data_IF_984106943907
#
_entry.id   IF_984106943907
#
_cell.length_a   1.000
_cell.length_b   1.000
_cell.length_c   1.000
_cell.angle_alpha   90.00
_cell.angle_beta   90.00
_cell.angle_gamma   90.00
#
_symmetry.space_group_name_H-M   'P 1'
#
loop_
_entity.id
_entity.type
_entity.pdbx_description
1 polymer ?
#
# COMPACT_ATOMS: atom_id res chain seq x y z
N UNK A 1 -16.73 17.03 13.47
CA UNK A 1 -16.77 15.71 12.45
C UNK A 1 -15.81 15.76 11.46
N UNK A 2 -15.06 15.43 11.65
CA UNK A 2 -13.93 15.06 10.19
C UNK A 2 -14.57 14.35 8.76
N UNK A 3 -14.32 15.03 7.67
CA UNK A 3 -15.34 14.66 6.80
C UNK A 3 -14.29 13.89 6.54
N UNK A 4 -14.51 11.92 6.41
CA UNK A 4 -13.55 10.98 5.82
C UNK A 4 -13.98 11.11 4.13
N UNK A 5 -12.74 10.92 3.13
CA UNK A 5 -13.03 10.89 2.01
C UNK A 5 -12.38 9.77 1.65
N UNK A 6 -12.15 8.89 0.52
CA UNK A 6 -11.91 8.23 -0.49
C UNK A 6 -10.49 8.38 -0.76
N UNK A 7 -9.38 7.56 -0.62
CA UNK A 7 -7.78 7.81 -0.61
C UNK A 7 -7.73 7.51 -2.23
N UNK A 8 -8.79 7.17 -2.96
CA UNK A 8 -8.77 6.99 -4.88
C UNK A 8 -9.47 8.06 -5.22
N UNK A 9 -11.01 8.43 -5.38
CA UNK A 9 -11.36 9.22 -5.82
C UNK A 9 -11.42 10.80 -5.15
N UNK A 10 -11.18 10.76 -3.74
CA UNK A 10 -11.25 12.20 -2.70
C UNK A 10 -12.73 12.35 -2.54
N UNK A 11 -13.77 11.58 -3.35
CA UNK A 11 -15.22 12.04 -2.66
C UNK A 11 -15.37 11.58 -1.09
N UNK A 12 -16.79 12.11 -0.70
CA UNK A 12 -16.81 11.68 0.89
C UNK A 12 -17.01 10.26 0.73
N UNK A 13 -17.34 9.58 2.04
CA UNK A 13 -16.88 8.33 2.78
C UNK A 13 -18.36 7.99 3.18
N UNK A 14 -18.92 7.12 2.77
CA UNK A 14 -20.73 6.90 3.49
C UNK A 14 -20.28 6.71 4.83
N UNK A 15 -21.04 6.38 6.23
CA UNK A 15 -20.54 5.98 7.40
C UNK A 15 -19.97 4.43 7.47
N UNK A 16 -20.62 3.65 6.52
CA UNK A 16 -19.84 2.06 6.73
C UNK A 16 -18.54 1.81 5.95
N UNK A 17 -18.29 3.14 5.18
CA UNK A 17 -17.00 3.03 4.47
C UNK A 17 -15.70 3.27 5.63
N UNK A 18 -14.19 2.47 5.15
CA UNK A 18 -13.09 3.07 6.10
C UNK A 18 -12.15 3.28 4.33
N UNK A 19 -11.79 4.20 4.37
CA UNK A 19 -10.39 5.04 3.50
C UNK A 19 -11.00 5.03 2.00
N UNK A 20 -11.83 3.94 1.42
CA UNK A 20 -12.03 3.66 -0.05
C UNK A 20 -13.21 3.44 -0.03
N UNK A 21 -13.92 3.86 -0.66
CA UNK A 21 -15.62 3.34 -1.35
C UNK A 21 -15.18 1.93 -1.86
N UNK A 22 -16.14 0.89 -1.86
CA UNK A 22 -16.53 -0.42 -1.99
C UNK A 22 -16.21 -0.47 -3.75
N UNK A 23 -16.70 0.30 -4.71
CA UNK A 23 -16.43 0.51 -6.02
C UNK A 23 -15.02 0.94 -6.16
N UNK A 24 -14.71 1.92 -5.33
CA UNK A 24 -13.16 2.25 -5.68
C UNK A 24 -12.25 1.24 -5.42
N UNK A 25 -12.47 0.72 -3.74
CA UNK A 25 -11.27 -0.66 -3.81
C UNK A 25 -11.42 -1.78 -4.65
N UNK A 26 -12.67 -2.19 -5.21
CA UNK A 26 -12.53 -2.73 -6.31
C UNK A 26 -11.95 -2.44 -7.46
N UNK A 27 -11.77 -0.80 -8.19
CA UNK A 27 -11.38 -0.39 -9.24
C UNK A 27 -9.73 -0.41 -8.75
N UNK A 28 -9.31 -0.18 -8.18
CA UNK A 28 -8.08 -0.09 -7.39
C UNK A 28 -7.18 -1.85 -6.87
N UNK A 29 -7.42 -2.11 -6.24
CA UNK A 29 -7.31 -3.52 -5.66
C UNK A 29 -7.88 -4.91 -6.06
N UNK A 30 -8.14 -4.76 -6.90
CA UNK A 30 -9.95 -5.87 -7.47
C UNK A 30 -10.91 -6.84 -6.27
N UNK A 31 -11.02 -5.58 -4.97
CA UNK A 31 -11.67 -5.82 -4.12
C UNK A 31 -12.47 -5.39 -3.47
N UNK A 32 -13.48 -5.63 -3.02
CA UNK A 32 -14.69 -5.33 -2.13
C UNK A 32 -14.06 -4.25 -1.23
N UNK A 33 -13.19 -4.74 -0.32
CA UNK A 33 -12.45 -4.27 1.08
C UNK A 33 -10.94 -3.94 0.54
N UNK A 34 -10.26 -3.15 0.91
CA UNK A 34 -9.11 -2.59 0.36
C UNK A 34 -8.03 -3.86 1.14
N UNK A 35 -7.24 -4.44 0.40
CA UNK A 35 -5.79 -5.08 1.31
C UNK A 35 -4.99 -4.40 2.56
N UNK A 36 -4.99 -4.70 3.60
CA UNK A 36 -4.35 -4.55 5.07
C UNK A 36 -3.24 -3.78 4.15
N UNK A 37 -2.67 -2.73 5.02
CA UNK A 37 -1.05 -2.08 4.83
C UNK A 37 -0.45 -2.20 6.51
N UNK A 38 -0.05 -3.13 7.10
CA UNK A 38 0.72 -3.43 8.20
C UNK A 38 1.92 -2.89 8.78
N UNK A 39 1.82 -1.68 8.08
CA UNK A 39 3.56 -0.75 8.47
C UNK A 39 2.80 0.41 8.95
N UNK A 40 3.55 0.48 10.13
CA UNK A 40 3.64 1.94 10.92
C UNK A 40 4.83 3.08 10.01
N UNK A 41 4.84 4.04 10.44
CA UNK A 41 5.31 5.41 9.65
C UNK A 41 6.83 5.02 10.39
N UNK A 42 7.32 4.54 11.38
CA UNK A 42 8.69 3.97 12.03
C UNK A 42 9.22 3.25 11.15
N UNK A 43 8.19 2.24 11.14
CA UNK A 43 8.69 0.68 9.99
C UNK A 43 8.92 1.59 8.65
N UNK A 44 8.25 2.22 8.17
CA UNK A 44 8.14 2.22 6.68
C UNK A 44 9.70 3.42 6.64
N UNK A 45 9.87 4.69 7.82
CA UNK A 45 11.48 5.49 7.65
C UNK A 45 12.81 4.19 7.63
N UNK A 46 12.44 3.33 8.51
CA UNK A 46 13.46 2.00 8.61
C UNK A 46 13.91 1.70 7.30
N UNK A 47 12.59 0.99 6.73
CA UNK A 47 12.91 0.56 5.38
C UNK A 47 13.31 1.51 4.31
N UNK A 48 13.01 2.61 4.47
CA UNK A 48 13.29 3.73 3.70
C UNK A 48 14.90 4.42 3.25
N UNK A 49 15.41 4.07 5.07
CA UNK A 49 16.96 3.94 4.92
C UNK A 49 17.55 2.87 4.92
N UNK A 50 17.38 1.93 4.95
CA UNK A 50 18.07 0.37 4.62
C UNK A 50 18.18 0.44 3.09
N UNK A 51 17.31 0.47 2.42
CA UNK A 51 17.02 1.05 0.94
C UNK A 51 17.86 2.04 0.50
N UNK A 52 17.97 2.86 0.99
CA UNK A 52 19.38 4.29 0.87
C UNK A 52 21.14 3.87 0.52
N UNK A 53 20.80 2.81 1.89
CA UNK A 53 22.21 2.16 2.29
C UNK A 53 22.29 1.20 1.27
N UNK A 54 21.26 0.26 0.52
CA UNK A 54 21.79 -1.05 0.23
C UNK A 54 21.57 -0.60 -1.56
N UNK A 55 21.23 0.02 -1.97
CA UNK A 55 20.84 0.77 -3.62
C UNK A 55 22.00 1.12 -3.93
N UNK A 56 22.78 0.88 -4.71
CA UNK A 56 24.22 1.57 -5.40
C UNK A 56 23.30 3.02 -6.37
N UNK A 57 23.50 4.14 -5.39
CA UNK A 57 22.89 5.11 -5.69
C UNK A 57 23.48 5.77 -7.08
N UNK A 58 22.96 5.90 -8.38
CA UNK A 58 23.15 6.76 -9.01
C UNK A 58 22.81 7.45 -9.03
N UNK A 59 23.94 8.49 -9.49
CA UNK A 59 23.47 9.74 -9.16
C UNK A 59 22.48 10.46 -10.32
N UNK A 60 21.50 11.28 -9.78
CA UNK A 60 20.25 11.81 -9.95
C UNK A 60 19.15 10.93 -10.13
N UNK A 61 19.03 9.50 -9.33
CA UNK A 61 18.05 8.31 -9.76
C UNK A 61 17.89 8.72 -8.30
N UNK A 62 16.95 8.33 -7.57
CA UNK A 62 16.21 7.65 -6.70
C UNK A 62 15.48 6.79 -6.27
N UNK A 63 16.05 5.48 -5.88
CA UNK A 63 15.37 4.43 -5.25
C UNK A 63 13.95 4.66 -4.71
N UNK A 64 13.30 3.53 -5.29
CA UNK A 64 11.59 3.37 -5.35
C UNK A 64 11.15 2.08 -4.38
N UNK A 65 10.69 2.61 -3.08
CA UNK A 65 9.63 1.40 -2.58
C UNK A 65 8.50 1.01 -3.50
N UNK A 66 8.42 -0.58 -4.13
CA UNK A 66 7.58 -0.68 -4.67
C UNK A 66 6.30 -1.61 -3.74
N UNK A 67 5.33 -1.55 -4.13
CA UNK A 67 4.21 -2.36 -3.51
C UNK A 67 3.64 -3.45 -4.47
N UNK A 68 3.62 -4.52 -3.63
CA UNK A 68 2.51 -5.85 -4.81
C UNK A 68 1.24 -5.82 -3.95
N UNK A 69 0.32 -6.60 -4.37
CA UNK A 69 -0.72 -7.30 -4.01
C UNK A 69 -0.23 -9.24 -3.60
N UNK A 70 0.01 -9.55 -2.34
CA UNK A 70 0.54 -10.73 -2.08
C UNK A 70 -1.36 -11.43 -2.13
N UNK A 71 -1.17 -12.65 -2.53
CA UNK A 71 -2.16 -13.28 -2.67
C UNK A 71 -1.94 -14.77 -1.96
N UNK A 72 -2.31 -14.78 -0.48
CA UNK A 72 -1.87 -16.11 0.38
C UNK A 72 -2.33 -16.92 -0.50
N UNK A 73 -1.77 -17.89 -0.26
CA UNK A 73 -2.00 -18.94 -1.19
C UNK A 73 -3.36 -20.55 0.16
N UNK A 74 -4.14 -20.05 -0.32
CA UNK A 74 -5.38 -20.87 0.19
C UNK A 74 -6.38 -19.96 0.84
N UNK A 75 -6.74 -18.51 0.73
CA UNK A 75 -7.78 -17.75 0.84
C UNK A 75 -7.85 -16.44 -0.03
N UNK A 76 -8.39 -16.48 -0.75
CA UNK A 76 -8.98 -15.54 -2.06
C UNK A 76 -9.26 -14.43 -1.14
N UNK A 77 -9.70 -14.43 0.11
CA UNK A 77 -9.83 -13.15 0.81
C UNK A 77 -8.84 -12.37 1.51
N UNK A 78 -7.64 -12.92 1.46
CA UNK A 78 -6.64 -12.51 2.70
C UNK A 78 -5.55 -12.30 1.55
N UNK A 79 -5.75 -10.79 0.94
CA UNK A 79 -4.98 -9.94 0.18
C UNK A 79 -3.90 -9.00 0.82
N UNK A 80 -2.69 -8.85 0.64
CA UNK A 80 -1.56 -8.24 1.67
C UNK A 80 -1.01 -7.49 1.33
N UNK A 81 -0.91 -5.87 0.79
CA UNK A 81 0.25 -5.38 0.55
C UNK A 81 1.72 -5.32 0.71
N UNK A 82 2.31 -6.12 -0.03
CA UNK A 82 3.47 -6.33 0.90
C UNK A 82 4.68 -5.53 -0.66
N UNK A 83 5.52 -5.02 0.71
CA UNK A 83 6.77 -4.32 0.13
C UNK A 83 7.68 -4.85 -1.23
N UNK A 84 8.27 -4.51 -2.35
CA UNK A 84 8.91 -5.57 -3.28
C UNK A 84 9.99 -5.06 -3.56
N UNK A 85 11.17 -5.54 -3.74
CA UNK A 85 12.21 -4.88 -4.37
C UNK A 85 13.30 -4.61 -3.72
N UNK A 86 13.01 -4.28 -2.27
CA UNK A 86 13.78 -4.09 -0.91
C UNK A 86 15.35 -5.38 -0.80
N UNK A 87 15.04 -6.62 -1.24
CA UNK A 87 16.26 -7.66 -1.76
C UNK A 87 17.21 -7.88 -2.43
N UNK A 88 16.26 -7.25 -3.20
CA UNK A 88 16.52 -7.99 -4.98
C UNK A 88 15.83 -9.24 -5.32
N UNK A 89 15.00 -9.05 -6.23
CA UNK A 89 14.72 -10.06 -6.94
C UNK A 89 13.39 -9.03 -8.35
#
# INVERSE_FOLDING_TARGET
MKIKRCLYCYQRLEDNETDFHEKCSKKFFGTAQPPALDYNNEQMQEMAQEIVIRSITVTGVQPKLSLTIEKTSGDPKNLRLTVVGLWGD
#
